data_IF_542834018517
#
_entry.id   IF_542834018517
#
_cell.length_a   1.000
_cell.length_b   1.000
_cell.length_c   1.000
_cell.angle_alpha   90.00
_cell.angle_beta   90.00
_cell.angle_gamma   90.00
#
_symmetry.space_group_name_H-M   'P 1'
#
loop_
_entity.id
_entity.type
_entity.pdbx_description
1 polymer ?
#
# COMPACT_ATOMS: atom_id res chain seq x y z
N UNK A 1 -2.16 27.58 7.31
CA UNK A 1 -1.57 26.37 8.77
C UNK A 1 -1.68 25.30 8.26
N UNK A 2 -0.95 24.49 7.92
CA UNK A 2 -0.50 23.12 7.38
C UNK A 2 -0.47 22.27 8.50
N UNK A 3 -2.07 21.43 8.26
CA UNK A 3 -2.45 20.39 9.27
C UNK A 3 -1.58 19.18 9.00
N UNK A 4 -0.88 18.76 10.00
CA UNK A 4 -0.37 17.73 9.75
C UNK A 4 -1.20 16.46 9.83
N UNK A 5 -0.96 15.07 8.76
CA UNK A 5 -1.60 14.25 8.16
C UNK A 5 -1.83 13.42 9.22
N UNK A 6 -3.48 13.12 9.73
CA UNK A 6 -3.66 12.74 10.76
C UNK A 6 -3.60 10.93 10.26
N UNK A 7 -2.55 10.60 11.36
CA UNK A 7 -2.93 8.55 11.88
C UNK A 7 -1.56 8.29 12.16
N UNK A 8 -0.77 8.02 12.89
CA UNK A 8 0.00 7.28 13.18
C UNK A 8 -0.01 5.58 13.86
N UNK A 9 -1.42 5.29 13.20
CA UNK A 9 -2.09 4.12 13.35
C UNK A 9 -1.62 3.51 12.54
N UNK A 10 -0.78 2.33 12.48
CA UNK A 10 -0.41 1.48 11.91
C UNK A 10 -1.13 -0.33 11.95
N UNK A 11 -2.29 0.01 11.06
CA UNK A 11 -2.94 -1.25 11.32
C UNK A 11 -2.33 -2.49 10.64
N UNK A 12 -2.38 -3.26 11.66
CA UNK A 12 -0.89 -4.51 11.36
C UNK A 12 -2.53 -5.53 10.42
N UNK A 13 -2.05 -5.60 9.25
CA UNK A 13 -2.52 -6.92 8.51
C UNK A 13 -1.81 -8.32 9.00
N UNK A 14 -2.71 -9.17 9.60
CA UNK A 14 -2.52 -10.35 9.73
C UNK A 14 -1.70 -11.49 8.54
N UNK A 15 -0.65 -11.55 8.46
CA UNK A 15 0.38 -12.55 7.55
C UNK A 15 -0.18 -13.93 7.25
N UNK A 16 -0.81 -14.06 6.07
CA UNK A 16 -1.55 -15.17 5.95
C UNK A 16 -2.11 -15.52 4.20
N UNK A 17 -2.59 -14.93 3.99
CA UNK A 17 -3.17 -15.39 2.01
C UNK A 17 -4.06 -14.04 2.16
N UNK A 18 -4.25 -12.89 1.47
CA UNK A 18 -4.38 -13.38 -0.19
C UNK A 18 -4.14 -12.45 -1.02
N UNK A 19 -3.39 -12.36 -2.02
CA UNK A 19 -3.92 -10.81 -2.83
C UNK A 19 -5.40 -11.07 -3.81
N UNK A 20 -6.12 -10.06 -2.96
CA UNK A 20 -7.44 -9.82 -3.57
C UNK A 20 -7.33 -9.38 -4.89
N UNK A 21 -6.75 -8.21 -5.33
CA UNK A 21 -6.56 -7.81 -6.75
C UNK A 21 -5.10 -7.12 -6.41
N UNK A 22 -4.95 -6.28 -8.17
CA UNK A 22 -4.13 -5.78 -8.38
C UNK A 22 -4.08 -3.76 -8.42
N UNK A 23 -3.31 -3.44 -7.42
CA UNK A 23 -3.06 -1.68 -8.33
C UNK A 23 -2.36 -1.60 -9.11
N UNK A 24 -2.72 -0.50 -11.12
CA UNK A 24 -1.98 -0.37 -11.27
C UNK A 24 -1.11 0.96 -11.06
N UNK A 25 -0.02 1.41 -10.71
CA UNK A 25 0.22 2.42 -10.14
C UNK A 25 2.04 2.42 -10.19
N UNK A 26 2.48 3.36 -10.60
CA UNK A 26 3.96 3.14 -10.34
C UNK A 26 4.51 3.74 -9.06
N UNK A 27 5.60 3.46 -8.43
CA UNK A 27 5.69 3.93 -6.84
C UNK A 27 5.93 4.98 -6.45
N UNK A 28 5.94 5.96 -7.59
CA UNK A 28 6.64 7.63 -6.98
C UNK A 28 5.01 7.96 -6.64
N UNK A 29 3.64 7.12 -7.89
CA UNK A 29 2.20 7.90 -7.26
C UNK A 29 2.03 7.03 -6.54
N UNK A 30 2.17 5.76 -5.62
CA UNK A 30 2.00 5.41 -4.47
C UNK A 30 2.15 6.45 -3.50
N UNK A 31 3.40 6.64 -3.39
CA UNK A 31 4.25 7.69 -2.79
C UNK A 31 3.68 8.87 -2.39
N UNK A 32 2.84 9.21 -3.68
CA UNK A 32 2.77 10.69 -3.60
C UNK A 32 1.01 10.34 -3.20
N UNK A 33 -0.10 9.31 -3.12
CA UNK A 33 -1.07 8.87 -2.88
C UNK A 33 -1.31 8.66 -1.10
N UNK A 34 -0.24 8.05 -1.16
CA UNK A 34 -0.23 7.32 -0.10
C UNK A 34 0.63 7.93 1.55
N UNK A 35 1.80 8.79 0.86
CA UNK A 35 2.91 9.02 1.65
C UNK A 35 3.88 7.78 2.01
N UNK A 36 5.29 7.84 2.56
CA UNK A 36 5.94 7.05 2.67
C UNK A 36 5.68 5.40 3.57
N UNK A 37 6.20 4.84 2.48
CA UNK A 37 5.79 3.64 2.74
C UNK A 37 6.27 2.85 4.30
N UNK A 38 5.10 1.54 4.39
CA UNK A 38 5.24 1.16 5.76
C UNK A 38 6.49 0.22 5.94
N UNK A 39 7.53 0.65 6.96
CA UNK A 39 8.72 -0.92 6.88
C UNK A 39 8.05 -1.63 8.16
N UNK A 40 7.71 -2.04 8.64
CA UNK A 40 6.95 -2.64 10.03
C UNK A 40 6.41 -3.81 9.47
N UNK A 41 6.23 -4.06 8.00
CA UNK A 41 6.12 -5.50 7.77
C UNK A 41 7.24 -6.36 8.06
N UNK A 42 7.11 -7.81 7.72
CA UNK A 42 8.54 -8.59 8.18
C UNK A 42 9.44 -8.60 6.81
N UNK A 43 10.10 -7.90 6.96
CA UNK A 43 11.02 -7.63 5.78
C UNK A 43 11.90 -8.61 5.17
N UNK A 44 11.58 -9.69 6.06
CA UNK A 44 12.24 -10.93 4.96
C UNK A 44 11.49 -11.63 4.32
N UNK A 45 10.14 -10.99 4.08
CA UNK A 45 8.55 -11.26 3.03
C UNK A 45 8.83 -10.00 2.45
N UNK A 46 8.26 -9.05 2.75
CA UNK A 46 7.77 -7.99 2.08
C UNK A 46 8.87 -6.78 2.23
N UNK A 47 9.06 -6.32 0.87
CA UNK A 47 9.96 -5.39 0.50
C UNK A 47 9.89 -4.07 0.84
N UNK A 48 8.33 -3.81 0.45
CA UNK A 48 7.99 -2.39 0.94
C UNK A 48 6.37 -2.80 0.67
N UNK A 49 5.64 -2.06 1.64
CA UNK A 49 3.97 -1.74 1.90
C UNK A 49 3.16 -0.15 2.37
N UNK A 50 2.34 -0.28 1.90
CA UNK A 50 1.42 0.68 1.95
C UNK A 50 0.03 0.25 3.00
N UNK A 51 -0.50 0.60 4.13
CA UNK A 51 -1.91 1.01 4.60
C UNK A 51 -2.06 2.16 4.86
N UNK A 52 -3.50 1.91 4.10
CA UNK A 52 -4.05 3.26 4.39
C UNK A 52 -5.69 3.10 5.02
N UNK A 53 -5.99 3.73 5.78
CA UNK A 53 -7.37 3.95 6.34
C UNK A 53 -8.25 5.74 5.75
N UNK A 54 -9.18 5.37 4.96
CA UNK A 54 -9.57 6.94 4.42
C UNK A 54 -10.57 7.04 5.66
N UNK A 55 -11.17 8.49 5.09
CA UNK A 55 -12.15 9.25 6.55
C UNK A 55 -13.53 8.33 6.75
N UNK A 56 -14.05 7.85 5.71
CA UNK A 56 -14.74 7.00 5.43
C UNK A 56 -15.17 5.40 6.08
N UNK A 57 -13.98 5.56 6.26
CA UNK A 57 -13.75 4.06 7.01
C UNK A 57 -12.97 3.14 6.38
N UNK A 58 -13.38 3.07 5.09
CA UNK A 58 -12.51 2.28 3.90
C UNK A 58 -11.11 1.85 3.86
N UNK A 59 -10.42 0.79 3.48
CA UNK A 59 -8.99 0.41 4.10
C UNK A 59 -8.52 -0.14 2.87
N UNK A 60 -7.25 0.16 2.43
CA UNK A 60 -6.30 -0.31 1.36
C UNK A 60 -5.03 -0.48 1.89
N UNK A 61 -4.63 -1.65 1.59
CA UNK A 61 -3.27 -2.23 1.67
C UNK A 61 -2.79 -2.26 0.79
N UNK A 62 -1.45 -2.44 0.15
CA UNK A 62 -0.68 -2.90 -1.11
C UNK A 62 0.75 -2.86 -0.40
N UNK A 63 1.17 -3.57 -1.34
CA UNK A 63 2.46 -4.75 -0.82
C UNK A 63 3.63 -5.12 -2.46
N UNK A 64 4.78 -5.24 -2.36
CA UNK A 64 5.46 -5.92 -2.85
C UNK A 64 6.74 -6.68 -1.81
N UNK A 65 6.48 -7.81 -2.57
CA UNK A 65 6.81 -9.32 -2.12
C UNK A 65 8.99 -9.19 -2.39
N UNK A 66 9.31 -9.16 -1.60
CA UNK A 66 10.93 -9.87 -1.84
C UNK A 66 11.17 -10.99 -2.95
N UNK A 67 10.31 -11.55 -2.97
CA UNK A 67 10.42 -12.58 -3.83
C UNK A 67 10.11 -12.10 -5.68
N UNK A 68 10.05 -10.78 -6.00
CA UNK A 68 10.43 -10.35 -7.19
C UNK A 68 11.61 -9.40 -7.30
N UNK A 69 12.47 -10.28 -7.95
CA UNK A 69 13.23 -9.59 -8.02
C UNK A 69 13.25 -8.36 -8.86
N UNK A 70 12.44 -7.86 -9.33
CA UNK A 70 12.12 -6.75 -10.14
C UNK A 70 12.49 -5.05 -9.32
N UNK A 71 13.44 -4.35 -9.69
CA UNK A 71 13.40 -3.06 -9.25
C UNK A 71 11.96 -2.25 -8.58
N UNK A 72 11.94 -1.85 -8.42
CA UNK A 72 10.91 -0.65 -7.50
C UNK A 72 10.55 -0.02 -8.64
N UNK A 73 11.22 0.69 -9.09
CA UNK A 73 10.72 1.80 -10.33
C UNK A 73 10.14 1.10 -11.43
N UNK A 74 10.12 -0.35 -11.47
CA UNK A 74 10.13 -0.95 -13.05
C UNK A 74 8.47 -2.15 -12.50
N UNK A 75 8.45 -1.47 -11.23
CA UNK A 75 7.05 -2.22 -11.01
C UNK A 75 5.54 -1.51 -11.13
N UNK A 76 4.73 -2.02 -12.13
CA UNK A 76 3.39 -0.87 -12.35
C UNK A 76 2.06 -2.22 -11.55
N UNK A 77 2.49 -2.94 -11.26
CA UNK A 77 1.47 -3.37 -10.86
C UNK A 77 1.90 -4.40 -9.21
N UNK A 78 0.67 -3.85 -8.56
CA UNK A 78 1.28 -4.35 -6.75
C UNK A 78 0.58 -5.09 -6.03
N UNK A 79 0.58 -5.63 -5.36
CA UNK A 79 -0.28 -6.75 -4.30
C UNK A 79 -1.17 -6.25 -3.57
N UNK A 80 -2.74 -6.20 -3.72
CA UNK A 80 -3.46 -4.86 -2.79
C UNK A 80 -4.53 -5.96 -1.99
N UNK A 81 -4.87 -5.30 -0.69
CA UNK A 81 -6.48 -6.12 -0.44
C UNK A 81 -7.24 -4.78 0.08
N UNK A 82 -8.05 -5.34 0.63
CA UNK A 82 -9.10 -4.10 1.36
C UNK A 82 -10.01 -3.31 0.03
N UNK A 83 -10.54 -2.22 0.17
CA UNK A 83 -11.29 -1.92 -0.64
C UNK A 83 -11.10 -1.48 -2.20
N UNK A 84 -11.79 -2.02 -3.18
CA UNK A 84 -11.10 -1.95 -4.79
C UNK A 84 -12.16 -0.40 -5.07
N UNK A 85 -13.03 0.10 -4.68
CA UNK A 85 -13.25 1.24 -4.92
C UNK A 85 -12.30 2.55 -4.68
N UNK A 86 -11.95 2.58 -2.99
CA UNK A 86 -10.98 3.36 -2.43
C UNK A 86 -9.97 3.12 -3.61
N UNK A 87 -9.19 1.88 -4.05
CA UNK A 87 -7.93 1.92 -4.93
C UNK A 87 -8.54 2.75 -6.16
N UNK A 88 -9.72 2.32 -6.52
CA UNK A 88 -10.07 3.11 -7.91
C UNK A 88 -9.96 4.60 -7.59
N UNK A 89 -10.53 5.49 -6.51
CA UNK A 89 -10.52 6.34 -5.93
C UNK A 89 -9.26 7.49 -6.34
N UNK A 90 -8.03 6.37 -5.93
CA UNK A 90 -6.68 7.09 -5.49
C UNK A 90 -5.79 6.68 -6.76
N UNK A 91 -6.32 5.97 -7.54
CA UNK A 91 -5.15 5.16 -8.76
C UNK A 91 -5.63 5.18 -10.11
N UNK A 92 -6.92 6.05 -10.44
CA UNK A 92 -7.89 6.00 -11.65
C UNK A 92 -8.20 7.41 -11.55
#
# INVERSE_FOLDING_TARGET
MIGSPPNNQLYYIQNGSYLQFQVLATYDQIQEQLGTPNIDDDTSKVRVSWAVRHQDGRELAIWDYNQFKTPLENIMAWSAWGDITLADDLFI
#
